data_IF_243209604046
#
_entry.id   IF_243209604046
#
_cell.length_a   1.000
_cell.length_b   1.000
_cell.length_c   1.000
_cell.angle_alpha   90.00
_cell.angle_beta   90.00
_cell.angle_gamma   90.00
#
_symmetry.space_group_name_H-M   'P 1'
#
loop_
_entity.id
_entity.type
_entity.pdbx_description
1 polymer ?
#
# COMPACT_ATOMS: atom_id res chain seq x y z
N UNK A 1 22.94 -12.13 -41.62
CA UNK A 1 22.04 -10.78 -41.28
C UNK A 1 22.29 -10.75 -39.69
N UNK A 2 23.05 -9.95 -39.31
CA UNK A 2 23.09 -9.59 -37.79
C UNK A 2 22.06 -9.11 -37.11
N UNK A 3 21.36 -9.54 -35.98
CA UNK A 3 20.44 -9.52 -35.39
C UNK A 3 20.61 -8.16 -34.82
N UNK A 4 20.03 -6.75 -34.60
CA UNK A 4 20.86 -5.57 -34.21
C UNK A 4 19.82 -5.93 -32.64
N UNK A 5 21.10 -6.03 -31.48
CA UNK A 5 20.40 -6.16 -30.08
C UNK A 5 19.31 -4.51 -29.79
N UNK A 6 18.18 -5.00 -29.34
CA UNK A 6 17.64 -3.99 -28.98
C UNK A 6 17.54 -2.95 -27.85
N UNK A 7 18.03 -2.11 -27.32
CA UNK A 7 18.96 -1.40 -26.58
C UNK A 7 18.11 -1.49 -25.03
N UNK A 8 18.34 -2.00 -24.14
CA UNK A 8 17.47 -2.05 -22.64
C UNK A 8 17.25 -0.52 -22.35
N UNK A 9 16.27 -0.43 -20.99
CA UNK A 9 16.18 0.96 -20.48
C UNK A 9 17.56 1.30 -19.88
N UNK A 10 18.09 0.16 -18.84
CA UNK A 10 19.74 0.60 -18.70
C UNK A 10 20.37 1.48 -20.06
N UNK A 11 20.54 0.88 -20.35
CA UNK A 11 21.21 1.13 -22.23
C UNK A 11 20.75 2.75 -22.79
N UNK A 12 19.37 3.00 -22.51
CA UNK A 12 19.09 4.56 -22.85
C UNK A 12 19.75 5.77 -21.68
N UNK A 13 18.84 5.02 -20.40
CA UNK A 13 19.37 5.97 -19.16
C UNK A 13 20.58 6.65 -19.40
N UNK A 14 21.38 5.43 -19.30
CA UNK A 14 23.31 5.42 -19.25
C UNK A 14 23.63 6.63 -20.06
N UNK A 15 23.09 6.59 -21.77
CA UNK A 15 23.15 7.19 -23.08
C UNK A 15 22.63 8.86 -22.43
N UNK A 16 21.96 9.00 -22.15
CA UNK A 16 21.00 10.02 -21.54
C UNK A 16 22.00 10.77 -20.56
N UNK A 17 21.97 10.09 -19.42
CA UNK A 17 22.82 10.91 -18.67
C UNK A 17 24.40 11.44 -19.24
N UNK A 18 24.99 10.78 -19.93
CA UNK A 18 26.51 10.83 -20.66
C UNK A 18 26.13 11.99 -21.18
N UNK A 19 25.71 11.94 -21.90
CA UNK A 19 24.97 13.09 -23.33
C UNK A 19 24.67 14.64 -22.08
N UNK A 20 23.99 14.41 -20.84
CA UNK A 20 24.06 15.18 -20.27
C UNK A 20 25.04 15.79 -19.23
N UNK A 21 26.04 15.22 -18.91
CA UNK A 21 27.18 15.20 -18.37
C UNK A 21 28.09 15.89 -19.06
N UNK A 22 28.19 15.81 -20.48
CA UNK A 22 28.98 16.49 -21.67
C UNK A 22 28.56 17.69 -21.94
N UNK A 23 27.18 17.76 -21.64
CA UNK A 23 26.72 19.09 -22.05
C UNK A 23 26.85 20.44 -20.77
N UNK A 24 26.80 19.82 -19.36
CA UNK A 24 27.34 20.31 -17.98
C UNK A 24 28.52 20.87 -17.98
N UNK A 25 29.76 19.60 -18.74
CA UNK A 25 30.64 19.93 -18.35
C UNK A 25 31.44 21.33 -19.16
N UNK A 26 30.84 21.08 -20.63
CA UNK A 26 31.48 22.33 -21.72
C UNK A 26 30.93 23.30 -20.96
N UNK A 27 29.64 24.24 -19.87
CA UNK A 27 28.86 25.33 -19.31
C UNK A 27 29.40 25.33 -18.48
N UNK A 28 30.09 24.56 -17.92
CA UNK A 28 31.11 24.93 -16.73
C UNK A 28 32.70 24.70 -17.01
N UNK A 29 32.87 25.03 -18.21
CA UNK A 29 34.15 25.47 -18.80
C UNK A 29 35.67 24.13 -18.21
N UNK A 30 35.17 23.52 -17.63
CA UNK A 30 35.74 22.54 -16.68
C UNK A 30 36.03 22.60 -15.56
N UNK A 31 35.09 23.79 -14.44
CA UNK A 31 35.51 23.87 -13.41
C UNK A 31 34.60 22.77 -12.43
N UNK A 32 35.15 22.39 -11.81
CA UNK A 32 34.67 21.10 -11.07
C UNK A 32 33.62 21.88 -10.00
N UNK A 33 33.23 22.94 -9.38
CA UNK A 33 33.23 23.43 -8.26
C UNK A 33 31.47 23.87 -8.95
N UNK A 34 31.46 24.58 -10.49
CA UNK A 34 30.46 24.87 -11.33
C UNK A 34 30.27 23.91 -11.36
N UNK A 35 30.01 22.78 -11.79
CA UNK A 35 29.61 21.56 -12.40
C UNK A 35 28.95 20.57 -11.72
N UNK A 36 29.92 20.50 -10.21
CA UNK A 36 29.03 19.83 -9.42
C UNK A 36 27.71 20.79 -8.42
N UNK A 37 27.96 21.70 -8.98
CA UNK A 37 26.70 22.87 -8.51
C UNK A 37 25.33 22.56 -9.27
N UNK A 38 26.05 22.81 -10.44
CA UNK A 38 25.02 22.09 -11.84
C UNK A 38 24.51 20.86 -11.81
N UNK A 39 24.98 19.89 -11.45
CA UNK A 39 24.90 18.53 -11.45
C UNK A 39 24.01 18.06 -10.13
N UNK A 40 24.29 19.29 -8.90
CA UNK A 40 23.37 18.97 -7.82
C UNK A 40 21.50 19.87 -7.90
N UNK A 41 21.81 20.70 -8.56
CA UNK A 41 20.20 21.65 -8.68
C UNK A 41 19.66 20.38 -9.88
N UNK A 42 20.10 19.63 -10.67
CA UNK A 42 19.22 18.40 -11.70
C UNK A 42 19.06 17.89 -10.66
N UNK A 43 19.35 17.05 -10.27
CA UNK A 43 19.34 15.89 -9.30
C UNK A 43 18.53 16.13 -8.50
N UNK A 44 17.93 17.25 -8.05
CA UNK A 44 17.11 18.05 -6.85
C UNK A 44 16.08 17.90 -8.12
N UNK A 45 15.57 18.78 -8.99
CA UNK A 45 14.83 18.93 -10.19
C UNK A 45 14.16 17.28 -10.07
N UNK A 46 15.13 16.29 -10.45
CA UNK A 46 15.09 14.90 -10.76
C UNK A 46 14.44 13.84 -9.42
N UNK A 47 14.99 14.48 -8.81
CA UNK A 47 14.18 13.77 -7.36
C UNK A 47 12.34 14.33 -7.23
N UNK A 48 12.41 15.74 -7.15
CA UNK A 48 10.71 16.54 -7.15
C UNK A 48 10.55 15.80 -8.06
N UNK A 49 10.69 15.48 -9.28
CA UNK A 49 9.85 15.16 -10.40
C UNK A 49 9.37 13.44 -10.25
N UNK A 50 10.55 12.72 -9.58
CA UNK A 50 10.20 11.54 -9.08
C UNK A 50 9.29 11.24 -8.29
N UNK A 51 9.33 11.86 -6.82
CA UNK A 51 8.39 12.04 -5.68
C UNK A 51 7.25 12.24 -6.50
N UNK A 52 7.21 13.62 -7.50
CA UNK A 52 5.35 14.06 -7.91
C UNK A 52 4.19 12.90 -8.58
N UNK A 53 6.00 12.09 -9.59
CA UNK A 53 5.44 10.89 -10.43
C UNK A 53 5.43 10.02 -9.41
N UNK A 54 5.93 9.57 -8.32
CA UNK A 54 5.42 8.74 -7.76
C UNK A 54 4.20 8.91 -6.78
N UNK A 55 4.09 9.78 -6.47
CA UNK A 55 2.64 10.48 -5.82
C UNK A 55 1.56 10.26 -6.43
N UNK A 56 1.48 10.71 -7.91
CA UNK A 56 0.24 10.77 -9.04
C UNK A 56 0.09 9.18 -8.91
N UNK A 57 1.21 8.18 -8.80
CA UNK A 57 0.79 7.07 -9.33
C UNK A 57 0.15 6.69 -8.10
N UNK A 58 0.61 6.75 -6.99
CA UNK A 58 -0.08 6.86 -5.45
C UNK A 58 -1.33 6.86 -5.82
N UNK A 59 -1.78 8.02 -6.22
CA UNK A 59 -3.04 8.60 -6.22
C UNK A 59 -4.06 7.97 -7.24
N UNK A 60 -3.57 7.60 -8.12
CA UNK A 60 -3.94 6.50 -9.34
C UNK A 60 -4.33 5.45 -9.14
N UNK A 61 -3.63 4.27 -7.96
CA UNK A 61 -3.48 3.46 -7.55
C UNK A 61 -3.86 3.72 -5.72
N UNK A 62 -4.57 4.98 -5.85
CA UNK A 62 -5.33 4.46 -4.73
C UNK A 62 -6.25 3.98 -5.25
N UNK A 63 -6.64 2.34 -4.20
CA UNK A 63 -7.91 1.70 -4.04
C UNK A 63 -8.92 2.65 -4.32
N UNK A 64 -10.15 2.46 -5.76
CA UNK A 64 -11.53 3.28 -5.86
C UNK A 64 -11.46 3.76 -4.34
N UNK A 65 -11.92 5.01 -4.29
CA UNK A 65 -12.26 5.39 -2.92
C UNK A 65 -14.34 5.37 -3.41
N UNK A 66 -14.70 4.69 -4.29
CA UNK A 66 -15.30 3.53 -4.76
C UNK A 66 -16.52 2.80 -3.69
N UNK A 67 -17.23 4.48 -3.81
CA UNK A 67 -18.69 3.46 -3.51
C UNK A 67 -18.34 3.57 -1.32
N UNK A 68 -19.10 4.09 -0.63
CA UNK A 68 -19.01 3.79 0.31
C UNK A 68 -20.06 2.68 0.75
N UNK A 69 -19.44 1.45 0.12
CA UNK A 69 -19.76 -0.16 0.70
C UNK A 69 -19.61 -0.36 2.13
N UNK A 70 -21.56 -0.30 2.23
CA UNK A 70 -21.37 -0.64 4.05
C UNK A 70 -21.37 -2.16 4.36
N UNK A 71 -20.99 -2.99 3.51
CA UNK A 71 -20.90 -4.07 3.09
C UNK A 71 -19.64 -4.44 2.25
N UNK A 72 -18.46 -4.84 2.18
CA UNK A 72 -17.75 -5.33 1.72
C UNK A 72 -17.75 -6.97 1.99
N UNK A 73 -17.72 -7.69 0.62
CA UNK A 73 -17.57 -9.07 1.18
C UNK A 73 -16.44 -9.83 0.05
N UNK A 74 -15.43 -10.97 0.69
CA UNK A 74 -14.47 -11.54 -0.84
C UNK A 74 -14.28 -12.51 0.02
N UNK A 75 -13.59 -13.47 -1.18
CA UNK A 75 -13.68 -14.48 -0.99
C UNK A 75 -11.92 -15.32 -1.47
N UNK A 76 -11.37 -14.38 -1.28
CA UNK A 76 -9.72 -14.22 -1.48
C UNK A 76 -9.15 -13.14 -0.62
N UNK A 77 -7.93 -13.32 0.25
CA UNK A 77 -7.49 -12.49 0.86
C UNK A 77 -5.57 -12.59 0.25
N UNK A 78 -5.16 -10.93 -0.06
CA UNK A 78 -4.05 -11.54 -0.36
C UNK A 78 -3.44 -10.80 1.29
N UNK A 79 -2.36 -11.86 1.66
CA UNK A 79 -1.57 -10.95 2.89
C UNK A 79 -0.29 -11.14 3.01
N UNK A 80 0.56 -9.92 3.47
CA UNK A 80 2.09 -9.32 3.02
C UNK A 80 2.59 -9.50 4.36
N UNK A 81 3.67 -10.25 4.30
CA UNK A 81 4.56 -10.57 5.68
C UNK A 81 5.86 -9.92 5.65
N UNK A 82 6.12 -8.35 6.24
CA UNK A 82 7.52 -8.58 6.60
C UNK A 82 8.25 -9.52 7.45
N UNK A 83 8.88 -10.15 7.13
CA UNK A 83 9.97 -11.47 8.20
C UNK A 83 11.15 -10.15 8.44
N UNK A 84 10.66 -10.36 9.97
CA UNK A 84 11.92 -9.95 10.92
C UNK A 84 13.34 -10.61 10.42
N UNK A 85 13.74 -11.49 10.16
CA UNK A 85 14.62 -12.22 9.88
C UNK A 85 15.22 -11.84 8.45
N UNK A 86 14.82 -12.07 7.67
CA UNK A 86 15.41 -11.56 6.30
C UNK A 86 15.46 -10.53 5.57
N UNK A 87 14.24 -9.41 6.88
CA UNK A 87 13.59 -8.41 5.71
C UNK A 87 12.95 -8.29 4.61
N UNK A 88 12.50 -9.10 4.20
CA UNK A 88 11.90 -9.56 3.15
C UNK A 88 10.76 -9.72 3.43
N UNK A 89 10.09 -8.94 1.96
CA UNK A 89 8.61 -8.93 1.48
C UNK A 89 7.98 -10.09 1.30
N UNK A 90 6.89 -10.49 2.00
CA UNK A 90 6.48 -12.20 1.18
C UNK A 90 4.89 -11.90 0.77
N UNK A 91 4.34 -12.38 -0.18
CA UNK A 91 2.78 -12.13 -0.35
C UNK A 91 2.39 -13.32 -0.90
N UNK A 92 1.12 -13.44 -0.17
CA UNK A 92 0.88 -15.08 -0.28
C UNK A 92 -0.70 -14.70 -0.42
N UNK A 93 -1.61 -15.16 -1.71
CA UNK A 93 -2.85 -15.27 -1.39
C UNK A 93 -3.70 -16.59 -1.03
N UNK A 94 -4.42 -16.54 0.17
CA UNK A 94 -5.12 -17.04 1.38
C UNK A 94 -7.13 -17.13 0.69
N UNK A 95 -7.27 -17.98 0.21
CA UNK A 95 -8.72 -18.76 -0.11
C UNK A 95 -9.40 -18.59 1.19
N UNK A 96 -9.97 -17.29 2.06
CA UNK A 96 -10.90 -16.87 2.86
C UNK A 96 -11.98 -16.00 2.60
N UNK A 97 -13.08 -16.60 3.29
CA UNK A 97 -13.95 -15.90 2.66
C UNK A 97 -14.05 -14.43 3.55
N UNK A 98 -13.76 -13.42 3.63
CA UNK A 98 -13.78 -12.03 4.58
C UNK A 98 -15.29 -11.35 4.21
N UNK A 99 -15.86 -10.43 5.22
CA UNK A 99 -16.97 -9.73 5.38
C UNK A 99 -16.75 -8.42 6.21
N UNK A 100 -16.69 -7.21 5.75
CA UNK A 100 -16.21 -6.17 6.61
C UNK A 100 -17.39 -5.20 6.23
N UNK A 101 -17.98 -4.80 7.52
CA UNK A 101 -19.28 -3.89 7.52
C UNK A 101 -19.21 -2.74 8.38
N UNK A 102 -19.95 -1.99 9.04
CA UNK A 102 -19.19 -0.93 10.42
C UNK A 102 -19.46 -1.51 11.51
N UNK A 103 -19.46 -2.96 11.62
CA UNK A 103 -19.15 -3.49 13.30
C UNK A 103 -17.86 -3.66 13.36
N UNK A 104 -17.06 -4.31 11.76
CA UNK A 104 -15.81 -4.54 12.31
C UNK A 104 -15.81 -5.94 10.98
N UNK A 105 -14.44 -6.70 10.98
CA UNK A 105 -14.62 -7.94 9.87
C UNK A 105 -14.67 -8.94 10.59
N UNK A 106 -14.98 -9.96 10.03
CA UNK A 106 -15.25 -11.65 9.94
C UNK A 106 -14.39 -12.21 8.67
N UNK A 107 -13.48 -12.89 9.23
CA UNK A 107 -12.74 -13.81 8.25
C UNK A 107 -13.33 -15.29 8.64
N UNK A 108 -13.54 -16.08 7.29
CA UNK A 108 -14.57 -17.82 7.55
C UNK A 108 -13.55 -18.31 6.45
N UNK A 109 -12.97 -19.43 7.07
CA UNK A 109 -12.34 -20.25 6.79
C UNK A 109 -12.51 -21.99 7.19
N UNK A 110 -11.56 -22.53 6.68
CA UNK A 110 -11.70 -24.10 7.36
C UNK A 110 -10.10 -24.33 7.97
N UNK A 111 -10.30 -25.32 9.13
CA UNK A 111 -8.58 -25.40 9.71
C UNK A 111 -8.40 -26.58 8.71
N UNK A 112 -7.10 -27.51 8.79
CA UNK A 112 -6.64 -28.67 8.52
C UNK A 112 -7.54 -29.65 8.14
N UNK A 113 -8.01 -29.83 9.33
CA UNK A 113 -9.35 -30.93 9.05
C UNK A 113 -10.58 -30.44 8.26
N UNK A 114 -10.11 -29.75 7.89
CA UNK A 114 -12.07 -29.15 6.81
C UNK A 114 -12.78 -28.63 7.82
N UNK A 115 -12.89 -28.76 9.10
CA UNK A 115 -14.00 -28.01 10.29
C UNK A 115 -13.79 -26.40 9.63
N UNK A 116 -15.27 -25.99 9.73
CA UNK A 116 -15.55 -24.07 9.64
C UNK A 116 -14.97 -23.38 10.66
N UNK A 117 -14.05 -22.37 10.88
CA UNK A 117 -13.38 -21.54 11.43
C UNK A 117 -14.09 -19.98 10.87
N UNK A 118 -13.86 -19.44 12.55
CA UNK A 118 -14.07 -17.78 12.11
C UNK A 118 -13.32 -16.91 13.19
N UNK A 119 -12.88 -15.91 12.67
CA UNK A 119 -12.37 -14.79 13.54
C UNK A 119 -13.22 -13.93 13.14
N UNK A 120 -13.38 -12.75 14.34
CA UNK A 120 -13.57 -12.24 14.16
C UNK A 120 -13.06 -10.60 14.98
N UNK A 121 -12.95 -9.12 14.38
CA UNK A 121 -12.26 -8.28 14.37
C UNK A 121 -13.57 -6.94 15.12
N UNK A 122 -13.62 -6.83 15.93
CA UNK A 122 -15.02 -5.57 16.60
C UNK A 122 -14.46 -4.21 16.28
N UNK A 123 -15.16 -3.65 15.35
CA UNK A 123 -14.89 -2.40 15.49
C UNK A 123 -15.77 -1.78 17.04
N UNK A 124 -15.04 -0.50 18.02
CA UNK A 124 -15.75 0.46 18.12
C UNK A 124 -16.92 0.42 18.40
N UNK A 125 -18.04 0.58 17.58
CA UNK A 125 -19.11 0.70 17.45
C UNK A 125 -20.01 -0.85 18.01
N UNK A 126 -19.26 -1.91 17.10
CA UNK A 126 -20.03 -2.88 17.76
C UNK A 126 -19.49 -3.26 19.32
N UNK A 127 -18.35 -3.23 19.29
CA UNK A 127 -18.26 -3.11 20.92
C UNK A 127 -19.50 -1.90 21.88
N UNK A 128 -19.66 -0.98 21.37
CA UNK A 128 -20.64 -0.22 21.87
C UNK A 128 -22.04 -0.81 21.98
N UNK A 129 -22.28 -1.20 20.97
CA UNK A 129 -23.67 -1.90 20.58
C UNK A 129 -23.85 -3.11 21.83
N UNK A 130 -22.93 -4.02 21.50
CA UNK A 130 -22.68 -5.20 22.72
C UNK A 130 -22.78 -4.65 24.20
N UNK A 131 -22.20 -3.33 24.61
CA UNK A 131 -21.97 -2.79 25.71
C UNK A 131 -23.54 -2.68 26.22
N UNK A 132 -24.14 -1.70 25.10
CA UNK A 132 -25.71 -1.18 25.48
C UNK A 132 -26.78 -2.27 25.52
N UNK A 133 -26.27 -3.60 24.63
CA UNK A 133 -27.68 -4.15 24.67
C UNK A 133 -27.03 -5.13 26.20
N UNK A 134 -26.30 -5.72 26.50
CA UNK A 134 -25.68 -6.29 27.77
C UNK A 134 -26.81 -5.42 28.97
N UNK A 135 -26.58 -4.23 28.73
CA UNK A 135 -27.49 -3.22 29.70
C UNK A 135 -26.91 -3.36 31.33
N UNK A 136 -26.67 -2.03 32.12
CA UNK A 136 -26.73 -2.10 33.24
C UNK A 136 -28.25 -2.72 33.80
N UNK A 137 -28.04 -3.75 34.43
CA UNK A 137 -28.82 -4.76 34.73
C UNK A 137 -30.36 -4.32 35.56
N UNK A 138 -30.93 -4.83 35.40
CA UNK A 138 -32.23 -4.89 35.90
C UNK A 138 -32.88 -3.22 36.14
N UNK A 139 -33.70 -2.58 35.23
CA UNK A 139 -34.70 -1.62 36.01
C UNK A 139 -35.66 -2.07 37.12
N UNK A 140 -35.45 -1.24 38.27
CA UNK A 140 -36.21 -1.84 39.07
C UNK A 140 -37.73 -2.22 39.10
N UNK A 141 -37.66 -2.54 39.89
CA UNK A 141 -38.85 -3.45 39.83
C UNK A 141 -40.66 -2.14 39.68
N UNK A 142 -41.01 -2.14 38.65
CA UNK A 142 -42.51 -1.71 38.96
C UNK A 142 -43.37 -2.09 39.68
N UNK A 143 -44.03 -1.04 40.43
CA UNK A 143 -45.18 -1.45 41.40
C UNK A 143 -45.16 -2.07 42.39
N UNK A 144 -45.64 -1.36 43.58
CA UNK A 144 -46.08 -1.99 44.76
C UNK A 144 -46.84 -0.51 45.06
N UNK A 145 -48.52 -0.40 44.96
CA UNK A 145 -49.71 -0.09 45.33
C UNK A 145 -49.93 0.99 46.01
#
# INVERSE_FOLDING_TARGET
>A
MKKSKKATIEDKMSAFCREMMEELAEKSEGDYDALMTAWREMHTIYNAVTAEILQQWADEYTFDDGEVVDVLEANEAVVEFWDRNTGKLFRRNLPINCMETANGIVLTGETMEGQPSKIAFLSETALQKIHDLIGKGADAPHHEH
#
